data_IF_123602377993
#
_entry.id   IF_123602377993
#
_cell.length_a   1.000
_cell.length_b   1.000
_cell.length_c   1.000
_cell.angle_alpha   90.00
_cell.angle_beta   90.00
_cell.angle_gamma   90.00
#
_symmetry.space_group_name_H-M   'P 1'
#
loop_
_entity.id
_entity.type
_entity.pdbx_description
1 polymer ?
#
# COMPACT_ATOMS: atom_id res chain seq x y z
N UNK A 1 -2.51 40.96 48.53
CA UNK A 1 -1.72 40.01 47.67
C UNK A 1 -1.80 38.51 47.16
N UNK A 2 -2.18 38.41 46.33
CA UNK A 2 -3.14 37.07 46.01
C UNK A 2 -3.75 35.50 47.27
N UNK A 3 -5.09 35.74 46.55
CA UNK A 3 -6.04 34.83 46.41
C UNK A 3 -5.45 33.49 46.05
N UNK A 4 -5.95 32.35 46.35
CA UNK A 4 -7.27 31.33 46.33
C UNK A 4 -6.96 30.68 47.37
N UNK A 5 -7.97 30.34 48.39
CA UNK A 5 -8.29 29.17 48.90
C UNK A 5 -8.86 28.26 48.38
N UNK A 6 -8.51 26.63 48.49
CA UNK A 6 -9.43 25.98 48.02
C UNK A 6 -10.79 25.69 48.85
N UNK A 7 -11.64 25.27 47.20
CA UNK A 7 -13.20 25.11 48.02
C UNK A 7 -13.99 24.20 46.92
N UNK A 8 -13.60 22.84 47.00
CA UNK A 8 -14.56 21.37 47.10
C UNK A 8 -15.92 22.01 47.36
N UNK A 9 -16.41 22.25 46.09
CA UNK A 9 -18.03 21.78 46.45
C UNK A 9 -18.19 21.06 45.36
N UNK A 10 -19.11 19.90 46.37
CA UNK A 10 -19.61 18.48 45.47
C UNK A 10 -21.06 19.55 45.74
N UNK A 11 -21.43 19.30 44.13
CA UNK A 11 -22.69 19.06 44.08
C UNK A 11 -23.21 18.00 43.36
N UNK A 12 -23.96 17.29 43.99
CA UNK A 12 -24.85 16.02 43.91
C UNK A 12 -25.84 16.47 43.47
N UNK A 13 -26.29 15.48 41.96
CA UNK A 13 -27.54 15.36 41.43
C UNK A 13 -27.95 16.33 40.62
N UNK A 14 -27.73 15.24 39.48
CA UNK A 14 -28.32 14.29 38.15
C UNK A 14 -27.71 13.45 37.44
N UNK A 15 -28.33 11.92 37.14
CA UNK A 15 -27.52 11.42 36.68
C UNK A 15 -28.18 10.98 35.22
N UNK A 16 -27.07 11.17 34.06
CA UNK A 16 -27.51 10.68 33.11
C UNK A 16 -26.41 9.69 32.75
N UNK A 17 -26.76 8.32 32.92
CA UNK A 17 -27.07 7.50 31.66
C UNK A 17 -27.05 8.34 30.53
N UNK A 18 -26.07 7.64 29.45
CA UNK A 18 -25.98 8.50 28.07
C UNK A 18 -24.86 9.47 27.83
N UNK A 19 -23.59 9.39 28.14
CA UNK A 19 -22.34 9.89 27.07
C UNK A 19 -21.84 8.45 26.61
N UNK A 20 -21.49 8.22 25.34
CA UNK A 20 -20.82 7.66 24.50
C UNK A 20 -18.72 7.73 24.47
N UNK A 21 -18.58 7.04 24.77
CA UNK A 21 -17.31 7.44 24.55
C UNK A 21 -16.85 8.23 23.70
N UNK A 22 -15.73 8.88 23.92
CA UNK A 22 -14.95 10.15 23.17
C UNK A 22 -14.12 8.77 22.28
N UNK A 23 -13.80 8.65 21.11
CA UNK A 23 -13.18 7.30 20.60
C UNK A 23 -12.02 8.07 20.27
N UNK A 24 -11.29 7.74 21.08
CA UNK A 24 -9.38 8.28 20.93
C UNK A 24 -9.55 7.90 19.17
N UNK A 25 -9.06 8.58 18.59
CA UNK A 25 -8.63 8.52 17.30
C UNK A 25 -7.90 7.08 16.79
N UNK A 26 -8.38 6.40 15.75
CA UNK A 26 -8.13 5.16 15.15
C UNK A 26 -6.12 5.14 15.34
N UNK A 27 -5.55 5.10 16.40
CA UNK A 27 -3.86 5.20 16.13
C UNK A 27 -3.59 4.25 15.15
N UNK A 28 -3.95 2.86 16.57
CA UNK A 28 -3.54 1.83 15.69
C UNK A 28 -3.75 0.82 14.55
N UNK A 29 -4.79 1.80 13.38
CA UNK A 29 -4.89 1.34 12.03
C UNK A 29 -3.98 2.27 11.34
N UNK A 30 -3.84 2.93 11.83
CA UNK A 30 -2.29 4.14 11.36
C UNK A 30 -1.56 3.67 11.19
N UNK A 31 -0.70 2.76 12.61
CA UNK A 31 0.29 2.47 12.93
C UNK A 31 0.19 1.53 11.71
N UNK A 32 -0.63 0.56 12.15
CA UNK A 32 -0.34 -1.11 11.33
C UNK A 32 -0.35 -1.02 9.63
N UNK A 33 -1.14 0.24 8.82
CA UNK A 33 -0.92 0.65 7.93
C UNK A 33 0.60 1.08 7.74
N UNK A 34 1.02 1.59 8.24
CA UNK A 34 2.48 2.40 8.68
C UNK A 34 3.64 1.06 8.33
N UNK A 35 3.49 0.12 8.98
CA UNK A 35 4.40 -1.02 9.19
C UNK A 35 4.17 -1.41 8.25
N UNK A 36 3.07 -1.82 7.48
CA UNK A 36 2.65 -2.35 6.35
C UNK A 36 3.51 -1.81 5.46
N UNK A 37 3.60 -0.58 4.89
CA UNK A 37 4.25 -0.21 3.85
C UNK A 37 5.49 -0.26 3.95
N UNK A 38 5.85 -0.05 5.78
CA UNK A 38 7.47 -0.40 5.40
C UNK A 38 7.60 -1.89 5.00
N UNK A 39 7.16 -3.11 5.71
CA UNK A 39 7.76 -4.20 5.49
C UNK A 39 7.38 -4.25 3.92
N UNK A 40 6.48 -3.73 2.96
CA UNK A 40 6.45 -4.02 1.91
C UNK A 40 7.54 -3.28 1.14
N UNK A 41 8.07 -2.08 1.51
CA UNK A 41 9.22 -1.37 1.29
C UNK A 41 10.74 -2.19 1.59
N UNK A 42 10.72 -3.04 2.64
CA UNK A 42 11.61 -4.05 2.89
C UNK A 42 11.93 -4.94 1.67
N UNK A 43 10.76 -5.57 1.74
CA UNK A 43 10.73 -7.13 0.52
C UNK A 43 11.11 -6.15 -0.43
N UNK A 44 10.67 -5.36 -1.33
CA UNK A 44 10.78 -4.17 -2.33
C UNK A 44 12.04 -4.21 -2.87
N UNK A 45 12.42 -3.98 -1.99
CA UNK A 45 14.37 -3.41 -1.73
C UNK A 45 15.02 -4.68 -2.23
N UNK A 46 14.80 -5.55 -0.80
CA UNK A 46 15.83 -7.01 -1.04
C UNK A 46 15.43 -7.73 -2.27
N UNK A 47 14.25 -7.72 -2.74
CA UNK A 47 14.22 -8.12 -3.67
C UNK A 47 14.57 -7.76 -5.11
N UNK A 48 14.49 -6.76 -5.45
CA UNK A 48 15.78 -5.53 -6.05
C UNK A 48 17.49 -5.89 -5.88
N UNK A 49 17.56 -5.86 -4.93
CA UNK A 49 18.99 -6.49 -4.77
C UNK A 49 19.73 -7.85 -4.77
N UNK A 50 18.65 -8.44 -4.67
CA UNK A 50 18.86 -10.20 -4.98
C UNK A 50 18.76 -10.36 -6.84
N UNK A 51 18.12 -9.63 -7.33
CA UNK A 51 17.84 -9.78 -8.19
C UNK A 51 18.98 -8.53 -9.49
N UNK A 52 19.17 -8.10 -8.78
CA UNK A 52 20.73 -7.55 -9.19
C UNK A 52 21.82 -8.18 -9.16
N UNK A 53 22.39 -9.20 -8.15
CA UNK A 53 23.65 -9.43 -7.35
C UNK A 53 22.91 -11.27 -8.65
N UNK A 54 22.07 -11.65 -8.51
CA UNK A 54 21.94 -12.98 -8.93
C UNK A 54 21.16 -12.71 -9.86
N UNK A 55 21.64 -12.10 -11.34
CA UNK A 55 21.21 -11.91 -12.98
C UNK A 55 21.14 -12.64 -13.40
N UNK A 56 20.08 -13.70 -13.57
CA UNK A 56 19.55 -14.69 -14.05
C UNK A 56 18.43 -14.71 -15.14
N UNK A 57 18.31 -15.57 -16.19
CA UNK A 57 16.95 -15.71 -17.11
C UNK A 57 16.40 -15.91 -15.97
N UNK A 58 15.98 -16.39 -15.20
CA UNK A 58 15.13 -16.84 -13.77
C UNK A 58 14.23 -15.37 -12.57
N UNK A 59 15.03 -14.18 -13.10
CA UNK A 59 14.54 -12.83 -12.35
C UNK A 59 12.99 -12.45 -12.72
N UNK A 60 12.81 -12.34 -13.73
CA UNK A 60 11.21 -12.05 -14.81
C UNK A 60 9.93 -12.69 -13.83
N UNK A 61 10.47 -14.60 -13.99
CA UNK A 61 9.53 -14.84 -12.85
C UNK A 61 9.61 -14.73 -11.42
N UNK A 62 10.70 -14.41 -10.64
CA UNK A 62 10.35 -14.04 -9.48
C UNK A 62 10.00 -12.54 -9.00
N UNK A 63 10.15 -11.89 -10.12
CA UNK A 63 9.56 -10.43 -9.82
C UNK A 63 8.10 -10.22 -9.88
N UNK A 64 7.90 -11.38 -11.22
CA UNK A 64 6.33 -11.54 -11.03
C UNK A 64 5.68 -12.59 -9.75
N UNK A 65 6.18 -13.41 -9.45
CA UNK A 65 6.16 -14.11 -8.44
C UNK A 65 5.95 -13.20 -6.96
N UNK A 66 6.31 -12.66 -6.69
CA UNK A 66 6.70 -11.83 -5.65
C UNK A 66 5.72 -9.98 -5.47
N UNK A 67 5.10 -9.42 -7.09
CA UNK A 67 4.31 -9.37 -7.46
C UNK A 67 3.02 -8.90 -7.34
N UNK A 68 2.30 -10.64 -7.76
CA UNK A 68 1.19 -11.25 -7.01
C UNK A 68 0.82 -11.42 -5.72
N UNK A 69 1.79 -11.86 -5.17
CA UNK A 69 1.92 -11.78 -3.66
C UNK A 69 2.11 -10.92 -3.04
N UNK A 70 2.42 -9.93 -3.48
CA UNK A 70 1.78 -8.50 -2.84
C UNK A 70 0.58 -7.84 -3.36
N UNK A 71 0.21 -7.81 -4.06
CA UNK A 71 -1.09 -7.88 -4.72
C UNK A 71 -2.07 -8.57 -4.18
N UNK A 72 -1.97 -9.65 -3.65
CA UNK A 72 -3.07 -10.79 -3.04
C UNK A 72 -3.20 -10.36 -1.55
N UNK A 73 -1.87 -9.98 -1.12
CA UNK A 73 -1.68 -9.32 0.60
C UNK A 73 -2.35 -8.21 0.80
N UNK A 74 -2.49 -7.46 -0.11
CA UNK A 74 -3.22 -6.09 -0.16
C UNK A 74 -4.59 -5.74 -0.63
N UNK A 75 -4.92 -6.37 -1.78
CA UNK A 75 -5.92 -6.40 -2.45
C UNK A 75 -6.80 -7.89 -1.95
N UNK A 76 -7.94 -7.75 -1.93
CA UNK A 76 -9.01 -9.40 -2.28
C UNK A 76 -9.75 -8.80 -3.48
N UNK A 77 -9.81 -10.25 -4.37
CA UNK A 77 -10.75 -10.60 -5.64
C UNK A 77 -11.07 -11.51 -5.31
N UNK A 78 -12.03 -11.58 -6.24
CA UNK A 78 -13.42 -12.63 -6.62
C UNK A 78 -12.49 -13.65 -7.81
N UNK A 79 -11.65 -14.59 -7.09
CA UNK A 79 -10.47 -15.51 -8.07
C UNK A 79 -11.61 -16.47 -9.23
N UNK A 80 -13.01 -16.50 -8.17
CA UNK A 80 -14.23 -17.44 -8.91
C UNK A 80 -14.62 -16.43 -10.42
N UNK A 81 -14.79 -15.36 -10.50
CA UNK A 81 -14.94 -14.60 -11.92
C UNK A 81 -13.83 -14.11 -12.64
N UNK A 82 -13.88 -14.21 -14.22
CA UNK A 82 -12.91 -13.89 -14.55
C UNK A 82 -12.78 -12.39 -15.12
N UNK A 83 -13.66 -11.43 -13.99
CA UNK A 83 -13.28 -9.96 -14.05
C UNK A 83 -12.13 -10.29 -12.78
N UNK A 84 -12.24 -10.85 -11.84
CA UNK A 84 -11.42 -10.69 -10.50
C UNK A 84 -10.46 -11.26 -10.69
N UNK A 85 -9.85 -12.38 -11.86
CA UNK A 85 -8.79 -12.84 -12.28
C UNK A 85 -8.17 -11.70 -13.21
N UNK A 86 -8.63 -11.39 -14.21
CA UNK A 86 -8.00 -10.32 -15.01
C UNK A 86 -7.76 -9.35 -13.97
N UNK A 87 -8.09 -8.78 -13.27
CA UNK A 87 -7.87 -7.43 -12.18
C UNK A 87 -6.76 -7.73 -11.26
N UNK A 88 -6.79 -8.98 -10.66
CA UNK A 88 -5.52 -9.35 -9.86
C UNK A 88 -4.32 -9.73 -11.22
N UNK A 89 -4.63 -9.98 -12.44
CA UNK A 89 -3.56 -10.05 -13.23
C UNK A 89 -2.85 -8.99 -13.81
N UNK A 90 -3.88 -8.05 -13.95
CA UNK A 90 -3.25 -6.51 -14.49
C UNK A 90 -2.65 -5.72 -13.33
N UNK A 91 -2.79 -5.70 -11.84
CA UNK A 91 -2.03 -5.40 -11.17
C UNK A 91 -1.16 -5.46 -10.68
N UNK A 92 -0.79 -6.98 -10.54
CA UNK A 92 0.21 -8.13 -10.85
C UNK A 92 1.36 -7.28 -11.52
N UNK A 93 1.04 -7.54 -12.97
CA UNK A 93 1.67 -7.08 -14.25
C UNK A 93 1.99 -5.54 -13.68
N UNK A 94 1.40 -5.42 -13.79
CA UNK A 94 1.77 -3.36 -13.32
C UNK A 94 2.96 -3.54 -12.53
N UNK A 95 2.80 -4.23 -11.00
CA UNK A 95 3.83 -4.29 -10.08
C UNK A 95 5.09 -4.86 -10.42
N UNK A 96 4.88 -5.77 -11.36
CA UNK A 96 6.01 -6.51 -11.83
C UNK A 96 7.26 -5.85 -12.67
N UNK A 97 6.25 -4.81 -13.97
CA UNK A 97 6.84 -4.11 -14.80
C UNK A 97 7.76 -3.13 -13.89
N UNK A 98 6.83 -2.38 -13.16
CA UNK A 98 8.02 -1.62 -12.42
C UNK A 98 9.29 -1.92 -11.65
N UNK A 99 8.87 -3.30 -10.42
CA UNK A 99 9.98 -3.80 -9.95
C UNK A 99 11.50 -3.68 -11.44
N UNK A 100 10.84 -4.99 -12.23
CA UNK A 100 11.72 -5.42 -13.58
C UNK A 100 12.61 -3.48 -14.15
N UNK A 101 11.21 -2.66 -14.18
CA UNK A 101 12.01 -1.17 -14.34
C UNK A 101 13.07 -0.73 -13.43
N UNK A 102 13.43 -0.89 -12.12
CA UNK A 102 14.26 -0.76 -11.31
C UNK A 102 15.22 -1.59 -11.12
N UNK A 103 14.86 -2.61 -11.17
CA UNK A 103 16.32 -3.49 -11.36
C UNK A 103 16.89 -3.10 -12.66
N UNK A 104 16.23 -3.07 -13.74
CA UNK A 104 16.96 -3.11 -15.17
C UNK A 104 17.77 -1.41 -14.95
N UNK A 105 17.31 -0.54 -14.16
CA UNK A 105 17.90 0.65 -14.09
C UNK A 105 18.87 0.97 -12.89
N UNK A 106 19.07 -0.08 -12.39
CA UNK A 106 19.80 0.19 -10.67
C UNK A 106 20.45 0.86 -11.09
N UNK A 107 21.75 0.57 -12.10
CA UNK A 107 23.33 0.95 -11.47
C UNK A 107 23.10 2.48 -12.19
N UNK A 108 21.91 2.94 -12.55
CA UNK A 108 21.56 4.16 -12.77
C UNK A 108 20.96 5.31 -12.28
N UNK A 109 20.47 4.93 -11.17
CA UNK A 109 19.29 4.92 -9.83
C UNK A 109 20.06 5.68 -8.94
N UNK A 110 20.50 6.84 -7.91
CA UNK A 110 20.58 7.43 -6.91
C UNK A 110 19.75 6.64 -6.10
N UNK A 111 20.94 6.14 -4.64
CA UNK A 111 19.54 5.36 -3.89
C UNK A 111 18.28 6.26 -2.89
N UNK A 112 18.38 7.44 -3.43
CA UNK A 112 17.37 8.25 -3.06
C UNK A 112 16.18 7.80 -4.09
N UNK A 113 16.40 7.90 -5.44
CA UNK A 113 15.52 7.66 -6.53
C UNK A 113 14.98 6.03 -6.39
N UNK A 114 15.61 5.12 -6.33
CA UNK A 114 15.58 3.63 -5.50
C UNK A 114 14.78 3.40 -4.31
N UNK A 115 15.01 4.03 -3.10
CA UNK A 115 13.99 4.09 -1.91
C UNK A 115 12.78 5.25 -2.46
N UNK A 116 12.90 5.94 -3.22
CA UNK A 116 11.50 6.95 -3.32
C UNK A 116 10.56 5.99 -4.72
N UNK A 117 11.04 5.56 -5.40
CA UNK A 117 10.19 4.72 -6.25
C UNK A 117 10.05 3.50 -5.31
N UNK A 118 10.58 2.18 -4.79
CA UNK A 118 9.97 1.42 -3.26
C UNK A 118 8.58 2.24 -2.99
N UNK A 119 9.37 3.25 -2.14
CA UNK A 119 8.02 3.82 -1.06
C UNK A 119 6.41 4.35 -1.87
N UNK A 120 6.81 4.71 -3.12
CA UNK A 120 5.96 5.17 -3.93
C UNK A 120 4.97 3.95 -4.19
N UNK A 121 5.74 2.59 -4.60
CA UNK A 121 4.91 1.54 -5.22
C UNK A 121 4.05 0.79 -3.64
N UNK A 122 5.00 1.08 -2.46
CA UNK A 122 4.13 0.41 -1.61
C UNK A 122 3.56 1.18 -1.06
N UNK A 123 3.42 2.50 -0.98
CA UNK A 123 2.19 3.39 -0.90
C UNK A 123 0.80 3.10 -1.58
N UNK A 124 1.15 2.88 -3.32
CA UNK A 124 0.26 2.63 -3.90
C UNK A 124 -0.67 1.22 -3.85
N UNK A 125 0.14 0.14 -3.01
CA UNK A 125 -0.08 -0.79 -2.90
C UNK A 125 -0.97 -1.22 -1.56
N UNK A 126 -0.87 -0.33 -0.48
CA UNK A 126 -1.34 -0.75 0.94
C UNK A 126 -2.63 0.55 0.18
N UNK A 127 -2.63 1.67 0.45
CA UNK A 127 -3.74 2.51 -0.06
C UNK A 127 -4.74 1.97 -1.09
N UNK A 128 -4.44 0.86 -1.60
CA UNK A 128 -5.53 0.22 -3.04
C UNK A 128 -5.47 1.21 -4.02
N UNK A 129 -4.37 1.91 -4.51
CA UNK A 129 -4.35 2.82 -5.80
C UNK A 129 -3.36 2.28 -6.86
N UNK A 130 -3.60 0.79 -7.02
CA UNK A 130 -3.04 0.64 -8.16
C UNK A 130 -3.86 1.07 -9.27
N UNK A 131 -3.39 0.94 -10.77
CA UNK A 131 -4.07 1.33 -11.57
C UNK A 131 -4.92 -0.26 -11.86
N UNK A 132 -6.33 0.19 -12.21
CA UNK A 132 -7.15 -0.82 -12.83
C UNK A 132 -6.90 -0.30 -14.46
N UNK A 133 -6.56 -1.17 -15.08
CA UNK A 133 -6.85 -1.47 -16.23
C UNK A 133 -8.70 -0.95 -16.97
N UNK A 134 -8.96 0.52 -16.60
CA UNK A 134 -9.59 1.24 -17.59
C UNK A 134 -9.03 2.05 -18.53
N UNK A 135 -7.72 1.56 -19.56
CA UNK A 135 -7.49 1.95 -20.45
C UNK A 135 -9.26 1.58 -21.37
N UNK A 136 -9.92 2.91 -21.13
CA UNK A 136 -10.95 3.08 -21.93
C UNK A 136 -10.36 2.18 -23.64
N UNK A 137 -11.06 0.86 -23.68
CA UNK A 137 -11.57 0.59 -24.67
C UNK A 137 -11.91 2.00 -25.66
N UNK A 138 -10.84 2.40 -26.44
CA UNK A 138 -11.57 2.92 -27.50
C UNK A 138 -12.18 1.83 -28.84
N UNK A 139 -13.49 1.60 -28.77
CA UNK A 139 -14.00 1.41 -29.62
C UNK A 139 -15.17 2.15 -29.66
N UNK A 140 -14.39 3.27 -30.79
CA UNK A 140 -14.87 4.07 -31.60
C UNK A 140 -14.22 4.05 -33.09
N UNK A 141 -14.63 3.74 -33.78
CA UNK A 141 -15.94 3.60 -34.33
C UNK A 141 -16.17 4.46 -35.48
N UNK A 142 -15.96 4.03 -36.48
CA UNK A 142 -16.01 4.22 -38.08
C UNK A 142 -14.90 3.69 -38.79
N UNK A 143 -15.04 2.27 -39.73
CA UNK A 143 -16.14 2.09 -41.10
C UNK A 143 -16.62 3.04 -41.49
N UNK A 144 -15.84 3.92 -42.18
CA UNK A 144 -16.34 3.62 -43.57
C UNK A 144 -14.79 3.98 -44.78
#
# INVERSE_FOLDING_TARGET
>A
MSEKYPHTQHNSGENPLDQPVDAAPSTESDDREQQLRWDISDALLKAIDDAVVHRSDQQPAATAELALALVQLTHSFDLNSETGKHALATRANYISDQLNGLVRHYDDLTTSDLQGGVEALAFMLVSNQLPTDNAESSEGGEHE
#
